data_IF_822682302802
#
_entry.id   IF_822682302802
#
_cell.length_a   1.000
_cell.length_b   1.000
_cell.length_c   1.000
_cell.angle_alpha   90.00
_cell.angle_beta   90.00
_cell.angle_gamma   90.00
#
_symmetry.space_group_name_H-M   'P 1'
#
loop_
_entity.id
_entity.type
_entity.pdbx_description
1 polymer ?
#
# COMPACT_ATOMS: atom_id res chain seq x y z
N UNK A 1 6.29 -20.53 44.02
CA UNK A 1 5.92 -20.33 42.87
C UNK A 1 5.05 -18.95 42.98
N UNK A 2 6.18 -17.85 41.79
CA UNK A 2 5.78 -16.65 41.89
C UNK A 2 5.63 -16.82 40.17
N UNK A 3 4.39 -16.94 40.18
CA UNK A 3 3.73 -16.45 39.04
C UNK A 3 2.51 -15.12 38.88
N UNK A 4 2.85 -13.91 38.18
CA UNK A 4 2.28 -13.11 38.24
C UNK A 4 2.76 -11.62 36.99
N UNK A 5 2.14 -10.90 37.12
CA UNK A 5 2.20 -9.61 36.37
C UNK A 5 3.48 -9.29 34.92
N UNK A 6 3.05 -9.89 34.04
CA UNK A 6 3.71 -9.28 33.10
C UNK A 6 2.71 -9.02 32.11
N UNK A 7 2.11 -7.73 32.77
CA UNK A 7 0.88 -7.07 32.20
C UNK A 7 1.29 -5.57 31.77
N UNK A 8 2.44 -5.58 31.43
CA UNK A 8 2.62 -4.30 31.01
C UNK A 8 2.10 -3.73 30.04
N UNK A 9 1.36 -2.11 30.42
CA UNK A 9 0.86 -1.48 29.46
C UNK A 9 0.56 -1.58 28.15
N UNK A 10 -0.53 -2.57 27.75
CA UNK A 10 -0.95 -2.27 26.28
C UNK A 10 -2.19 -1.40 25.90
N UNK A 11 -1.99 -0.25 25.31
CA UNK A 11 -2.47 1.13 25.38
C UNK A 11 -3.84 0.48 24.64
N UNK A 12 -4.88 0.93 24.37
CA UNK A 12 -5.95 0.70 23.89
C UNK A 12 -5.64 1.06 21.99
N UNK A 13 -4.86 1.86 21.34
CA UNK A 13 -3.72 1.94 20.46
C UNK A 13 -3.61 0.88 19.82
N UNK A 14 -2.50 0.04 20.62
CA UNK A 14 -2.20 -0.77 19.99
C UNK A 14 -3.01 -2.09 19.14
N UNK A 15 -4.29 -2.25 19.69
CA UNK A 15 -4.75 -3.33 19.35
C UNK A 15 -5.24 -2.96 17.87
N UNK A 16 -4.72 -1.95 17.40
CA UNK A 16 -5.10 -1.29 15.93
C UNK A 16 -3.98 -0.96 15.35
N UNK A 17 -2.65 -0.42 16.14
CA UNK A 17 -1.55 -0.32 15.53
C UNK A 17 -1.21 -1.95 14.45
N UNK A 18 -1.68 -2.16 13.42
CA UNK A 18 -1.12 -3.40 12.33
C UNK A 18 -1.64 -3.05 11.20
N UNK A 19 -1.66 -3.95 10.17
CA UNK A 19 -2.17 -4.14 9.19
C UNK A 19 -3.56 -4.75 8.91
N UNK A 20 -4.57 -3.93 8.09
CA UNK A 20 -6.19 -4.47 8.19
C UNK A 20 -6.29 -4.33 6.57
N UNK A 21 -7.24 -5.14 6.42
CA UNK A 21 -7.62 -5.16 4.96
C UNK A 21 -9.45 -5.07 5.23
N UNK A 22 -9.76 -3.94 4.73
CA UNK A 22 -11.75 -3.88 4.56
C UNK A 22 -12.41 -4.40 3.38
N UNK A 23 -12.88 -5.39 4.79
CA UNK A 23 -14.59 -6.04 3.48
C UNK A 23 -15.57 -5.46 3.95
N UNK A 24 -16.57 -5.05 3.23
CA UNK A 24 -18.23 -4.87 3.19
C UNK A 24 -18.90 -6.05 4.60
N UNK A 25 -19.38 -5.71 5.27
CA UNK A 25 -20.36 -7.07 6.03
C UNK A 25 -21.91 -7.08 5.67
N UNK A 26 -22.26 -5.72 4.63
CA UNK A 26 -23.54 -5.62 4.31
C UNK A 26 -23.95 -6.99 3.05
N UNK A 27 -24.37 -7.80 3.53
CA UNK A 27 -25.20 -8.84 2.29
C UNK A 27 -26.07 -8.03 1.42
N UNK A 28 -26.50 -7.13 1.65
CA UNK A 28 -27.61 -6.29 0.38
C UNK A 28 -27.13 -5.05 0.52
N UNK A 29 -26.64 -4.64 -1.18
CA UNK A 29 -26.77 -3.52 -1.54
C UNK A 29 -27.83 -3.96 -2.52
N UNK A 30 -28.94 -2.93 -2.22
CA UNK A 30 -29.73 -3.09 -3.47
C UNK A 30 -29.80 -2.29 -4.54
N UNK A 31 -29.14 -1.84 -4.74
CA UNK A 31 -29.11 -0.73 -6.06
C UNK A 31 -26.93 -0.88 -6.49
N UNK A 32 -27.06 -1.31 -7.48
CA UNK A 32 -25.55 -1.22 -8.36
C UNK A 32 -24.79 0.06 -8.87
N UNK A 33 -24.74 1.20 -7.62
CA UNK A 33 -23.84 2.01 -7.65
C UNK A 33 -22.60 1.93 -7.10
N UNK A 34 -21.63 1.62 -8.00
CA UNK A 34 -20.11 1.87 -7.69
C UNK A 34 -19.75 2.85 -6.73
N UNK A 35 -19.45 2.58 -6.11
CA UNK A 35 -19.03 3.30 -4.90
C UNK A 35 -17.52 2.99 -4.80
N UNK A 36 -16.99 4.69 -5.99
CA UNK A 36 -15.77 4.96 -6.01
C UNK A 36 -15.78 7.04 -5.90
N UNK A 37 -16.16 7.14 -5.04
CA UNK A 37 -15.69 8.76 -4.76
C UNK A 37 -15.28 9.62 -3.62
N UNK A 38 -16.45 8.81 -2.98
CA UNK A 38 -16.69 9.98 -1.28
C UNK A 38 -16.60 9.68 -0.27
N UNK A 39 -16.01 8.12 -0.26
CA UNK A 39 -15.77 7.41 0.99
C UNK A 39 -14.53 7.73 1.38
N UNK A 40 -13.82 8.14 2.76
CA UNK A 40 -12.82 8.47 3.66
C UNK A 40 -12.24 7.09 3.44
N UNK A 41 -12.65 6.16 3.37
CA UNK A 41 -12.09 4.52 3.24
C UNK A 41 -12.39 3.55 2.15
N UNK A 42 -11.96 4.07 0.96
CA UNK A 42 -12.77 2.99 0.29
C UNK A 42 -12.55 1.48 0.17
N UNK A 43 -13.80 0.77 -0.39
CA UNK A 43 -14.03 -0.51 -0.52
C UNK A 43 -12.67 -1.18 -0.94
N UNK A 44 -12.23 -2.74 -0.22
CA UNK A 44 -11.23 -3.23 -0.64
C UNK A 44 -9.83 -2.48 -0.29
N UNK A 45 -9.71 -2.64 0.68
CA UNK A 45 -8.56 -0.85 0.63
C UNK A 45 -7.63 -1.71 1.55
N UNK A 46 -6.75 -1.40 2.22
CA UNK A 46 -5.71 -1.79 2.92
C UNK A 46 -4.97 -1.02 3.93
N UNK A 47 -5.15 -0.77 4.75
CA UNK A 47 -5.22 -0.06 5.57
C UNK A 47 -3.56 -0.16 6.90
N UNK A 48 -2.80 0.63 7.29
CA UNK A 48 -1.74 0.53 8.31
C UNK A 48 -1.69 1.81 9.28
N UNK A 49 -2.04 1.18 10.54
CA UNK A 49 -2.61 2.13 11.31
C UNK A 49 -0.91 2.51 12.31
N UNK A 50 -0.15 3.41 12.36
CA UNK A 50 1.01 3.38 12.76
C UNK A 50 0.79 4.22 14.51
N UNK A 51 1.75 4.07 15.67
CA UNK A 51 1.78 4.44 17.04
C UNK A 51 1.82 5.97 16.98
N UNK A 52 2.39 6.52 16.24
CA UNK A 52 2.42 8.32 15.92
C UNK A 52 1.28 8.84 15.35
N UNK A 53 0.56 7.99 15.36
CA UNK A 53 -1.14 8.86 14.66
C UNK A 53 -1.34 8.73 13.23
N UNK A 54 -0.51 8.38 12.69
CA UNK A 54 -0.25 7.89 11.14
C UNK A 54 -0.93 6.87 10.67
N UNK A 55 -2.12 7.26 9.37
CA UNK A 55 -2.14 5.87 8.92
C UNK A 55 -2.62 6.01 7.32
N UNK A 56 -1.97 4.93 6.55
CA UNK A 56 -1.79 4.69 5.54
C UNK A 56 -2.87 3.90 4.79
N UNK A 57 -3.64 3.86 3.39
CA UNK A 57 -4.34 4.07 3.14
C UNK A 57 -3.80 3.13 1.66
N UNK A 58 -3.63 1.91 1.10
CA UNK A 58 -3.98 1.58 -0.41
C UNK A 58 -4.98 1.21 -0.73
N UNK A 59 -5.34 1.71 -2.15
CA UNK A 59 -6.88 1.35 -2.51
C UNK A 59 -6.84 -0.24 -3.24
N UNK A 60 -8.22 -0.09 -3.51
CA UNK A 60 -8.17 -1.49 -5.05
C UNK A 60 -7.25 -0.93 -6.59
N UNK A 61 -7.06 0.62 -6.45
CA UNK A 61 -6.85 0.92 -7.84
C UNK A 61 -5.65 1.67 -7.21
N UNK A 62 -4.86 0.92 -6.29
CA UNK A 62 -3.62 1.44 -6.20
C UNK A 62 -3.19 3.14 -6.00
N UNK A 63 -3.85 3.78 -5.55
CA UNK A 63 -3.94 4.73 -4.68
C UNK A 63 -3.50 4.32 -3.60
N UNK A 64 -2.41 5.61 -2.92
CA UNK A 64 -1.77 5.41 -1.53
C UNK A 64 -1.95 6.96 -0.62
N UNK A 65 -3.03 7.01 0.15
CA UNK A 65 -2.88 8.01 1.20
C UNK A 65 -2.23 8.12 2.20
N UNK A 66 -1.73 8.89 3.25
CA UNK A 66 -1.63 9.39 4.50
C UNK A 66 -2.66 10.03 5.26
N UNK A 67 -2.89 9.96 5.65
CA UNK A 67 -3.95 10.41 6.89
C UNK A 67 -3.77 10.58 8.63
N UNK A 68 -4.15 11.13 9.42
CA UNK A 68 -3.75 11.43 10.52
C UNK A 68 -4.73 10.60 11.33
N UNK A 69 -4.75 9.96 12.13
CA UNK A 69 -5.49 8.89 12.66
C UNK A 69 -5.22 9.16 14.55
N UNK A 70 -6.79 8.98 15.14
CA UNK A 70 -6.22 9.36 16.94
C UNK A 70 -7.67 8.05 17.39
N UNK A 71 -7.70 7.72 18.79
CA UNK A 71 -8.59 7.02 19.33
C UNK A 71 -9.15 7.33 20.06
N UNK A 72 -10.50 7.93 20.54
CA UNK A 72 -11.41 8.62 21.44
C UNK A 72 -10.90 8.20 22.50
N UNK A 73 -10.76 8.67 23.91
CA UNK A 73 -10.49 8.21 25.32
C UNK A 73 -11.22 6.70 25.62
N UNK A 74 -12.80 6.58 25.35
CA UNK A 74 -13.51 5.47 25.52
C UNK A 74 -13.12 4.47 24.43
N UNK A 75 -12.09 4.41 23.66
CA UNK A 75 -11.76 3.86 22.90
C UNK A 75 -12.73 2.88 21.98
N UNK A 76 -13.97 4.25 21.41
CA UNK A 76 -15.12 3.56 20.59
C UNK A 76 -15.26 4.57 19.53
N UNK A 77 -14.38 5.11 19.25
CA UNK A 77 -14.37 6.10 17.43
C UNK A 77 -13.11 6.17 17.47
N UNK A 78 -12.81 6.18 16.18
CA UNK A 78 -11.67 5.98 15.47
C UNK A 78 -11.77 7.49 14.60
N UNK A 79 -11.21 8.63 15.17
CA UNK A 79 -11.31 9.66 13.90
C UNK A 79 -10.07 9.62 13.18
N UNK A 80 -10.25 9.96 11.48
CA UNK A 80 -9.47 10.09 10.39
C UNK A 80 -9.03 11.69 10.26
N UNK A 81 -8.32 11.89 9.58
CA UNK A 81 -7.84 13.73 9.04
C UNK A 81 -8.25 14.58 10.06
N UNK A 82 -7.83 14.38 11.61
CA UNK A 82 -7.67 14.90 12.71
C UNK A 82 -7.90 16.42 12.38
N UNK A 83 -7.36 16.85 11.74
CA UNK A 83 -7.04 18.84 11.19
C UNK A 83 -9.06 18.90 10.67
N UNK A 84 -9.70 18.02 10.60
CA UNK A 84 -11.22 18.37 10.21
C UNK A 84 -11.95 17.58 11.31
N UNK A 85 -11.68 17.36 12.69
CA UNK A 85 -12.35 16.85 14.29
C UNK A 85 -13.94 17.03 14.09
N UNK A 86 -14.52 18.23 13.48
CA UNK A 86 -15.85 18.76 13.39
C UNK A 86 -16.70 18.05 11.91
N UNK A 87 -16.45 17.38 11.36
CA UNK A 87 -16.45 16.27 9.99
C UNK A 87 -16.89 15.07 10.15
N UNK A 88 -18.74 14.48 10.36
CA UNK A 88 -18.92 13.34 10.31
C UNK A 88 -18.25 12.14 9.76
N UNK A 89 -18.21 12.80 8.40
CA UNK A 89 -17.49 11.99 7.30
C UNK A 89 -15.90 11.21 8.09
N UNK A 90 -15.30 11.57 8.68
CA UNK A 90 -13.91 11.69 9.43
C UNK A 90 -14.26 10.34 10.81
N UNK A 91 -15.07 9.80 11.11
CA UNK A 91 -15.49 9.28 12.50
C UNK A 91 -16.21 7.67 12.48
N UNK A 92 -14.84 6.54 12.47
CA UNK A 92 -15.13 5.29 12.44
C UNK A 92 -15.94 4.64 14.04
N UNK A 93 -16.97 4.31 14.26
CA UNK A 93 -17.72 4.10 15.51
C UNK A 93 -17.72 2.60 15.71
N UNK A 94 -16.86 2.09 16.52
CA UNK A 94 -15.99 0.74 16.51
C UNK A 94 -17.15 -0.31 17.40
N UNK A 95 -17.60 -1.19 16.77
CA UNK A 95 -18.23 -2.16 17.09
C UNK A 95 -17.75 -3.40 18.23
N UNK A 96 -16.92 -3.86 17.20
CA UNK A 96 -16.37 -5.45 17.72
C UNK A 96 -14.93 -5.01 17.32
N UNK A 97 -13.98 -5.46 18.27
CA UNK A 97 -12.84 -5.83 18.37
C UNK A 97 -12.07 -7.26 18.74
N UNK A 98 -11.59 -7.51 17.21
CA UNK A 98 -11.06 -9.19 17.58
C UNK A 98 -9.32 -9.34 17.74
N UNK A 99 -8.82 -10.07 17.99
CA UNK A 99 -7.39 -9.97 17.84
C UNK A 99 -6.80 -10.03 16.21
N UNK A 100 -7.65 -10.77 15.37
CA UNK A 100 -7.60 -10.93 13.94
C UNK A 100 -8.95 -10.14 13.20
N UNK A 101 -9.73 -8.85 13.56
CA UNK A 101 -10.65 -8.49 13.08
C UNK A 101 -11.26 -7.73 14.12
N UNK A 102 -11.86 -6.57 13.67
CA UNK A 102 -12.64 -5.44 14.17
C UNK A 102 -13.86 -4.80 13.44
N UNK A 103 -14.84 -3.96 13.67
CA UNK A 103 -15.82 -3.54 12.75
C UNK A 103 -16.30 -2.25 13.25
N UNK A 104 -16.54 -1.34 12.13
CA UNK A 104 -17.35 -0.28 12.38
C UNK A 104 -17.71 0.52 11.81
N UNK A 105 -19.09 0.99 11.88
CA UNK A 105 -20.19 1.89 11.13
C UNK A 105 -18.92 3.12 10.60
N UNK A 106 -19.16 3.05 9.30
CA UNK A 106 -18.96 4.47 8.26
C UNK A 106 -19.79 5.84 8.74
N UNK A 107 -18.89 6.95 8.79
CA UNK A 107 -19.19 8.01 8.73
C UNK A 107 -20.64 8.14 7.56
N UNK A 108 -21.88 8.54 8.31
CA UNK A 108 -23.11 9.25 7.32
C UNK A 108 -23.51 7.80 6.97
N UNK A 109 -23.73 6.55 7.24
CA UNK A 109 -23.94 5.22 6.82
C UNK A 109 -24.25 4.39 7.72
N UNK A 110 -25.70 3.55 7.83
CA UNK A 110 -26.03 2.41 8.34
C UNK A 110 -24.64 1.63 8.28
N UNK A 111 -23.91 1.05 7.35
CA UNK A 111 -23.52 0.20 6.95
C UNK A 111 -22.37 -0.06 7.78
N UNK A 112 -21.77 -1.29 7.93
CA UNK A 112 -21.01 -1.77 8.95
C UNK A 112 -19.46 -2.31 8.01
N UNK A 113 -18.58 -1.97 8.48
CA UNK A 113 -17.11 -2.77 7.41
C UNK A 113 -16.60 -3.41 8.49
N UNK A 114 -15.93 -4.52 8.11
CA UNK A 114 -14.93 -5.10 8.86
C UNK A 114 -13.80 -4.86 8.11
N UNK A 115 -12.56 -4.95 8.93
CA UNK A 115 -11.05 -4.84 9.08
C UNK A 115 -10.92 -5.98 9.74
N UNK A 116 -10.52 -7.20 8.24
CA UNK A 116 -9.51 -8.06 8.59
C UNK A 116 -8.45 -8.51 9.15
N UNK A 117 -7.28 -8.47 9.79
CA UNK A 117 -6.14 -8.86 9.74
C UNK A 117 -5.05 -8.95 8.49
N UNK A 118 -4.53 -8.25 8.11
CA UNK A 118 -3.63 -8.66 6.61
C UNK A 118 -2.69 -7.90 6.77
N UNK A 119 -1.59 -9.27 6.29
CA UNK A 119 -0.36 -9.30 6.57
C UNK A 119 0.41 -8.94 4.97
N UNK A 120 -0.32 -8.91 4.02
CA UNK A 120 -0.50 -8.53 2.80
C UNK A 120 0.78 -7.67 2.59
N UNK A 121 0.92 -6.51 2.60
CA UNK A 121 1.94 -5.69 2.85
C UNK A 121 3.05 -5.40 3.59
N UNK A 122 3.22 -6.11 5.17
CA UNK A 122 4.00 -6.20 5.87
C UNK A 122 4.80 -7.52 6.38
N UNK A 123 6.05 -7.88 6.45
CA UNK A 123 6.73 -8.71 6.66
C UNK A 123 7.76 -7.95 8.26
N UNK A 124 8.24 -9.11 8.89
CA UNK A 124 9.18 -8.03 10.39
C UNK A 124 10.15 -7.15 9.57
N UNK A 125 11.04 -7.95 8.35
CA UNK A 125 11.85 -6.66 7.93
C UNK A 125 11.12 -5.86 7.35
N UNK A 126 10.37 -6.00 6.46
CA UNK A 126 9.64 -4.77 5.42
C UNK A 126 8.27 -4.17 5.87
N UNK A 127 7.79 -2.79 5.31
CA UNK A 127 6.85 -2.23 5.93
C UNK A 127 6.28 -1.51 4.47
N UNK A 128 5.79 -2.18 3.30
CA UNK A 128 5.75 -1.68 2.31
C UNK A 128 4.89 -0.25 2.04
N UNK A 129 3.60 -0.11 3.38
CA UNK A 129 2.93 0.66 3.26
C UNK A 129 3.65 1.95 4.19
N UNK A 130 4.80 1.86 4.70
CA UNK A 130 5.24 3.15 5.52
C UNK A 130 5.70 4.39 4.91
N UNK A 131 5.10 5.70 5.65
CA UNK A 131 5.23 6.94 4.80
C UNK A 131 6.49 6.71 4.08
N UNK A 132 7.95 6.84 4.92
CA UNK A 132 9.48 6.81 4.78
C UNK A 132 9.77 6.37 3.18
N UNK A 133 8.98 5.30 2.82
CA UNK A 133 9.23 4.16 1.79
C UNK A 133 8.57 4.34 0.69
N UNK A 134 7.30 5.49 0.97
CA UNK A 134 6.17 5.43 -0.46
C UNK A 134 6.39 6.74 -0.10
N UNK A 135 7.76 7.94 -0.58
CA UNK A 135 7.80 9.22 -1.08
C UNK A 135 7.55 9.22 -2.57
N UNK A 136 7.74 8.45 -3.07
CA UNK A 136 7.81 7.94 -4.27
C UNK A 136 6.47 7.71 -5.23
N UNK A 137 5.32 7.29 -4.26
CA UNK A 137 3.99 7.46 -4.42
C UNK A 137 3.21 8.65 -4.67
N UNK A 138 3.42 9.88 -4.25
CA UNK A 138 2.94 11.29 -4.25
C UNK A 138 3.09 11.79 -5.91
N UNK A 139 1.99 12.65 -6.47
CA UNK A 139 2.76 13.39 -7.62
C UNK A 139 3.57 14.50 -7.32
N UNK A 140 4.66 14.28 -8.25
CA UNK A 140 5.58 15.75 -7.76
C UNK A 140 4.75 16.98 -8.15
N UNK A 141 4.66 17.88 -7.21
CA UNK A 141 4.62 19.14 -7.45
C UNK A 141 5.13 20.22 -8.85
N UNK A 142 6.37 19.89 -9.11
CA UNK A 142 6.93 20.62 -9.80
C UNK A 142 7.62 19.45 -10.96
N UNK A 143 8.26 19.89 -11.52
CA UNK A 143 9.36 18.96 -12.93
C UNK A 143 10.53 18.91 -11.85
N UNK A 144 10.96 17.10 -11.76
CA UNK A 144 11.98 16.51 -10.78
C UNK A 144 13.71 17.18 -11.61
N UNK A 145 14.44 17.46 -10.96
CA UNK A 145 15.52 17.07 -11.40
C UNK A 145 16.15 15.64 -12.08
N UNK A 146 17.01 15.46 -12.56
CA UNK A 146 17.38 14.40 -13.34
C UNK A 146 17.47 13.50 -11.95
N UNK A 147 18.20 13.79 -11.16
CA UNK A 147 18.83 12.79 -10.05
C UNK A 147 17.25 12.50 -8.97
N UNK A 148 16.37 13.59 -8.86
CA UNK A 148 15.41 13.09 -8.22
C UNK A 148 14.25 12.22 -8.84
N UNK A 149 14.54 12.28 -10.25
CA UNK A 149 13.68 11.51 -11.26
C UNK A 149 14.00 10.15 -10.71
N UNK A 150 15.51 9.70 -11.21
CA UNK A 150 15.88 8.40 -10.92
C UNK A 150 15.98 8.47 -9.53
N UNK A 151 15.84 9.03 -8.66
CA UNK A 151 15.71 8.66 -7.19
C UNK A 151 14.66 7.66 -6.87
N UNK A 152 13.58 8.25 -7.67
CA UNK A 152 11.74 8.22 -7.90
C UNK A 152 11.56 6.97 -7.93
N UNK A 153 11.87 6.55 -9.46
CA UNK A 153 12.18 5.27 -10.03
C UNK A 153 12.92 4.41 -9.66
N UNK A 154 14.05 4.87 -8.74
CA UNK A 154 14.56 3.53 -8.18
C UNK A 154 13.76 2.93 -6.70
N UNK A 155 12.79 3.94 -6.13
CA UNK A 155 12.10 3.66 -5.34
C UNK A 155 10.83 2.86 -5.89
N UNK A 156 10.36 2.87 -6.73
CA UNK A 156 9.50 2.18 -7.03
C UNK A 156 9.95 0.86 -7.72
N UNK A 157 10.91 0.30 -8.08
CA UNK A 157 12.09 -0.72 -8.17
C UNK A 157 12.13 -1.33 -7.25
N UNK A 158 12.56 -0.57 -6.02
CA UNK A 158 12.90 -1.30 -4.78
C UNK A 158 11.34 -1.82 -3.88
N UNK A 159 10.49 -1.20 -3.90
CA UNK A 159 8.99 -1.26 -3.32
C UNK A 159 8.97 -2.67 -4.19
N UNK A 160 9.18 -2.75 -5.33
CA UNK A 160 8.79 -3.91 -6.02
C UNK A 160 9.85 -5.27 -5.48
N UNK A 161 11.28 -5.09 -5.54
CA UNK A 161 11.79 -6.08 -4.69
C UNK A 161 11.38 -6.62 -3.25
N UNK A 162 11.15 -5.51 -2.37
CA UNK A 162 10.68 -5.90 -1.20
C UNK A 162 9.02 -6.37 -1.33
N UNK A 163 8.24 -6.21 -1.92
CA UNK A 163 7.25 -7.36 -2.44
C UNK A 163 7.81 -8.19 -2.96
N UNK A 164 8.55 -8.50 -3.54
CA UNK A 164 8.40 -9.95 -3.92
C UNK A 164 9.68 -10.68 -2.59
N UNK A 165 10.20 -10.17 -1.85
CA UNK A 165 11.15 -10.50 -0.97
C UNK A 165 9.47 -11.03 0.44
N UNK A 166 8.97 -10.16 0.62
CA UNK A 166 7.81 -10.35 1.12
C UNK A 166 7.03 -11.84 0.92
N UNK A 167 6.57 -11.94 -0.80
CA UNK A 167 5.76 -13.09 -1.27
C UNK A 167 6.90 -14.20 -1.03
N UNK A 168 8.19 -14.24 -0.71
CA UNK A 168 9.35 -15.12 -1.23
C UNK A 168 9.18 -15.75 0.48
N UNK A 169 9.29 -14.71 1.26
CA UNK A 169 9.51 -15.12 3.18
C UNK A 169 8.09 -15.79 3.00
N UNK A 170 7.00 -15.35 3.03
CA UNK A 170 5.83 -16.41 3.31
C UNK A 170 5.52 -17.36 3.03
N UNK A 171 6.80 -17.61 1.61
CA UNK A 171 6.35 -18.85 1.19
C UNK A 171 4.84 -19.27 0.13
N UNK A 172 4.25 -18.00 -0.40
CA UNK A 172 3.15 -17.41 -1.69
C UNK A 172 3.74 -18.27 -2.71
N UNK A 173 2.84 -19.18 -3.01
CA UNK A 173 3.24 -19.58 -4.57
C UNK A 173 2.72 -18.40 -5.68
N UNK A 174 2.21 -17.91 -5.32
CA UNK A 174 1.42 -16.31 -6.34
C UNK A 174 1.84 -14.73 -5.78
N UNK A 175 1.95 -14.26 -6.95
CA UNK A 175 1.81 -12.72 -6.16
C UNK A 175 0.63 -11.90 -7.17
N UNK A 176 0.18 -10.65 -6.69
CA UNK A 176 -0.99 -9.74 -7.12
C UNK A 176 -0.08 -8.88 -7.73
N UNK A 177 -0.08 -8.82 -8.79
CA UNK A 177 0.83 -7.79 -9.83
C UNK A 177 -0.32 -6.21 -9.37
N UNK A 178 -1.06 -6.09 -8.81
CA UNK A 178 -2.19 -5.19 -8.83
C UNK A 178 -1.28 -4.07 -7.68
N UNK A 179 -0.43 -4.58 -6.79
CA UNK A 179 0.13 -4.39 -5.53
C UNK A 179 1.38 -3.86 -5.78
N UNK A 180 1.73 -3.37 -7.09
CA UNK A 180 3.04 -2.73 -7.89
C UNK A 180 2.79 -1.52 -8.53
N UNK A 181 1.76 -1.61 -9.23
CA UNK A 181 1.30 -0.22 -10.05
C UNK A 181 2.65 0.58 -10.99
N UNK A 182 3.42 -0.61 -11.50
CA UNK A 182 4.32 -0.45 -11.97
C UNK A 182 4.02 -0.22 -13.77
N UNK A 183 5.03 0.50 -14.72
CA UNK A 183 4.99 0.04 -15.82
C UNK A 183 5.54 -1.13 -16.40
N UNK A 184 5.32 -1.98 -15.60
CA UNK A 184 6.06 -4.00 -16.15
C UNK A 184 4.67 -4.44 -16.28
N UNK A 185 4.64 -5.48 -17.73
CA UNK A 185 3.73 -6.44 -17.86
C UNK A 185 4.62 -7.98 -17.38
N UNK A 186 4.01 -9.11 -16.20
CA UNK A 186 4.09 -9.98 -16.15
C UNK A 186 3.49 -10.88 -17.28
N UNK A 187 4.47 -11.66 -17.62
CA UNK A 187 3.87 -13.09 -18.39
C UNK A 187 4.29 -14.81 -17.72
N UNK A 188 3.76 -15.33 -18.14
CA UNK A 188 4.55 -16.87 -17.86
C UNK A 188 5.71 -17.23 -17.87
N UNK A 189 6.40 -16.80 -16.53
CA UNK A 189 7.79 -16.89 -17.06
C UNK A 189 8.94 -15.71 -16.97
N UNK A 190 7.91 -14.60 -17.20
CA UNK A 190 8.94 -13.66 -18.00
C UNK A 190 7.79 -12.06 -17.63
N UNK A 191 8.94 -10.74 -17.19
CA UNK A 191 8.26 -9.57 -17.36
C UNK A 191 8.64 -8.28 -18.32
N UNK A 192 8.06 -7.62 -19.03
CA UNK A 192 8.74 -6.75 -19.48
C UNK A 192 8.28 -5.34 -19.43
N UNK A 193 8.68 -4.25 -19.80
CA UNK A 193 8.57 -2.89 -20.01
C UNK A 193 7.47 -2.55 -20.77
N UNK A 194 6.14 -1.86 -19.91
CA UNK A 194 5.42 -1.35 -20.94
C UNK A 194 5.91 -0.29 -22.10
N UNK A 195 4.95 -0.20 -22.96
CA UNK A 195 4.90 1.22 -23.94
C UNK A 195 4.50 1.81 -23.22
N UNK A 196 4.59 3.71 -23.30
CA UNK A 196 4.06 4.44 -22.67
C UNK A 196 2.50 4.43 -22.65
N UNK A 197 1.70 4.53 -24.30
CA UNK A 197 0.33 4.60 -24.47
C UNK A 197 -0.49 3.01 -23.59
N UNK A 198 0.17 2.16 -23.22
CA UNK A 198 0.02 0.79 -21.98
C UNK A 198 0.20 0.93 -20.47
N UNK A 199 1.25 1.73 -20.18
CA UNK A 199 1.10 2.08 -18.60
C UNK A 199 -0.19 2.79 -17.88
N UNK A 200 -0.47 2.16 -16.74
CA UNK A 200 -1.29 2.59 -15.65
C UNK A 200 -1.01 4.02 -15.58
N UNK A 201 -2.72 4.50 -15.58
CA UNK A 201 -3.34 5.86 -15.64
C UNK A 201 -2.53 6.58 -13.93
N UNK A 202 -2.20 5.49 -13.27
CA UNK A 202 -2.32 5.94 -12.33
C UNK A 202 -0.82 5.57 -11.59
N UNK A 203 0.35 5.19 -12.33
CA UNK A 203 1.36 5.54 -12.35
C UNK A 203 1.56 6.48 -12.98
N UNK A 204 1.28 6.89 -14.41
CA UNK A 204 1.94 7.95 -15.24
C UNK A 204 1.42 9.33 -14.04
N UNK A 205 0.07 9.39 -13.60
CA UNK A 205 0.00 10.69 -12.73
C UNK A 205 0.89 10.91 -10.98
N UNK A 206 2.11 9.78 -10.85
CA UNK A 206 2.81 9.99 -10.17
C UNK A 206 3.94 11.27 -10.30
N UNK A 207 3.90 11.37 -11.77
CA UNK A 207 4.90 12.50 -12.28
C UNK A 207 4.51 13.94 -12.46
N UNK A 208 4.88 15.04 -12.78
CA UNK A 208 4.56 15.92 -12.91
C UNK A 208 3.55 16.26 -14.21
N UNK A 209 4.00 15.90 -15.13
CA UNK A 209 3.45 15.88 -16.12
C UNK A 209 3.71 14.15 -17.46
N UNK A 210 2.73 14.08 -18.42
CA UNK A 210 3.46 13.20 -19.16
C UNK A 210 4.55 13.02 -19.77
N UNK A 211 5.37 14.45 -20.34
CA UNK A 211 6.62 14.49 -20.79
C UNK A 211 7.52 13.82 -19.21
N UNK A 212 8.09 13.71 -18.05
CA UNK A 212 8.23 13.15 -17.32
C UNK A 212 8.21 12.20 -16.78
N UNK A 213 7.05 11.88 -17.04
CA UNK A 213 6.06 10.04 -16.87
C UNK A 213 6.87 9.76 -18.03
N UNK A 214 7.23 10.04 -19.44
CA UNK A 214 7.73 9.31 -20.72
C UNK A 214 9.30 9.11 -20.19
N UNK A 215 9.85 10.45 -19.38
CA UNK A 215 11.87 9.83 -19.26
C UNK A 215 11.48 9.24 -18.09
N UNK A 216 11.00 8.79 -17.01
CA UNK A 216 10.64 8.03 -15.74
C UNK A 216 10.46 6.26 -16.67
N UNK A 217 9.64 6.75 -17.63
CA UNK A 217 9.36 5.53 -18.26
C UNK A 217 11.33 5.02 -19.11
N UNK A 218 11.73 5.64 -19.86
CA UNK A 218 12.85 5.52 -20.63
C UNK A 218 14.19 5.09 -19.41
N UNK A 219 14.09 5.50 -18.48
CA UNK A 219 14.75 4.81 -17.09
C UNK A 219 14.49 3.51 -16.88
N UNK A 220 12.98 3.28 -16.47
CA UNK A 220 13.09 2.03 -16.63
C UNK A 220 13.10 0.52 -17.61
N UNK A 221 12.86 1.42 -18.51
CA UNK A 221 13.30 0.11 -19.98
C UNK A 221 15.01 0.74 -20.30
N UNK A 222 16.29 1.20 -19.25
CA UNK A 222 17.39 1.03 -19.51
C UNK A 222 17.60 0.41 -18.45
N UNK A 223 17.32 0.47 -16.88
CA UNK A 223 17.43 -0.34 -15.66
C UNK A 223 17.24 -2.04 -16.17
N UNK A 224 16.06 -1.85 -17.04
CA UNK A 224 15.54 -3.11 -17.68
C UNK A 224 16.66 -4.08 -18.60
N UNK A 225 17.39 -3.26 -19.44
CA UNK A 225 18.17 -3.81 -20.35
C UNK A 225 19.74 -4.10 -19.67
N UNK A 226 19.82 -3.68 -18.17
CA UNK A 226 21.20 -4.05 -17.59
C UNK A 226 20.62 -5.52 -17.11
N UNK A 227 19.80 -5.79 -17.13
CA UNK A 227 19.27 -7.64 -16.27
C UNK A 227 20.24 -8.55 -17.00
N UNK A 228 20.31 -8.38 -18.26
CA UNK A 228 21.18 -9.42 -19.23
C UNK A 228 20.46 -10.98 -19.07
N UNK A 229 19.31 -11.51 -17.80
CA UNK A 229 19.46 -12.31 -17.58
C UNK A 229 17.58 -12.39 -17.12
N UNK A 230 17.08 -13.16 -17.24
CA UNK A 230 15.14 -13.15 -17.05
C UNK A 230 15.49 -14.52 -16.01
N UNK A 231 14.70 -14.54 -14.86
CA UNK A 231 14.34 -15.88 -13.97
C UNK A 231 14.52 -17.11 -14.28
N UNK A 232 14.70 -18.56 -13.79
CA UNK A 232 13.66 -19.59 -14.37
C UNK A 232 12.81 -19.33 -13.73
N UNK A 233 11.71 -20.25 -14.11
CA UNK A 233 10.20 -20.71 -13.34
C UNK A 233 10.71 -20.93 -12.37
N UNK A 234 11.00 -21.69 -12.14
CA UNK A 234 11.38 -22.60 -10.67
C UNK A 234 11.69 -21.41 -9.91
N UNK A 235 12.31 -20.51 -9.74
CA UNK A 235 12.85 -19.74 -8.98
C UNK A 235 12.64 -18.20 -9.18
N UNK A 236 10.97 -18.23 -9.94
CA UNK A 236 10.47 -16.63 -10.11
C UNK A 236 10.30 -15.71 -9.20
N UNK A 237 9.52 -15.63 -8.29
CA UNK A 237 9.78 -15.05 -7.42
C UNK A 237 10.91 -14.39 -6.88
N UNK A 238 11.93 -15.30 -6.81
CA UNK A 238 13.21 -14.91 -6.36
C UNK A 238 14.10 -14.11 -7.13
N UNK A 239 13.73 -14.61 -8.55
CA UNK A 239 14.24 -13.71 -9.81
C UNK A 239 14.11 -12.46 -9.86
N UNK A 240 12.38 -12.44 -9.73
CA UNK A 240 12.10 -11.14 -10.32
C UNK A 240 12.69 -10.15 -8.95
N UNK A 241 12.64 -10.40 -7.49
CA UNK A 241 13.12 -10.08 -6.48
C UNK A 241 14.72 -9.56 -6.61
N UNK A 242 15.34 -10.34 -7.43
CA UNK A 242 16.60 -9.54 -7.58
C UNK A 242 17.10 -8.92 -8.41
N UNK A 243 16.09 -9.05 -9.74
CA UNK A 243 16.33 -7.91 -10.68
C UNK A 243 15.54 -6.77 -10.35
N UNK A 244 14.53 -6.37 -9.86
CA UNK A 244 14.34 -5.18 -9.20
C UNK A 244 15.34 -4.71 -8.52
N UNK A 245 15.77 -5.10 -7.74
CA UNK A 245 17.16 -5.05 -6.50
C UNK A 245 17.77 -4.82 -7.42
N UNK A 246 18.20 -5.02 -8.32
CA UNK A 246 19.46 -4.62 -9.68
C UNK A 246 19.51 -3.62 -10.05
N UNK A 247 17.53 -3.09 -10.95
CA UNK A 247 17.31 -2.60 -11.17
C UNK A 247 17.37 -0.66 -10.82
N UNK A 248 16.83 -1.02 -9.57
CA UNK A 248 16.87 -0.15 -8.50
C UNK A 248 18.71 0.25 -8.29
N UNK A 249 19.38 -0.63 -8.07
CA UNK A 249 20.45 0.10 -7.50
C UNK A 249 20.87 0.45 -8.18
N UNK A 250 21.31 0.26 -9.94
CA UNK A 250 21.47 1.07 -11.37
C UNK A 250 21.07 2.22 -11.44
N UNK A 251 19.92 2.15 -10.62
CA UNK A 251 19.58 4.00 -10.91
C UNK A 251 20.04 4.70 -10.16
N UNK A 252 20.60 4.49 -8.96
CA UNK A 252 21.31 5.42 -7.95
C UNK A 252 22.91 5.48 -8.06
N UNK A 253 23.40 4.65 -8.46
CA UNK A 253 24.81 4.38 -9.51
C UNK A 253 24.96 5.96 -10.43
#
# INVERSE_FOLDING_TARGET
>A
MLGLLIGACQRPEDQFNKGWMTRDVDVESPTGIPSDSTSVLPRESYLRFYPEGRLACYTRRGNYQLMDWELSADAQTIYVNRQALALPALQLSVYTIFPSSWSARLPGSDSVRLFKFSTVFSHPEHDLLHPNQNKWRFKSTHRLAEAELKAKVAGHMQYAADYFDIVVKREQGYFEPRFLNLPVRFYQGAMGVQRFSSTPVAWRNLFYDDTEALKALAYYQLAFRQLRYIPQEKQMLVGLQKSFEKMATFLNE
#
